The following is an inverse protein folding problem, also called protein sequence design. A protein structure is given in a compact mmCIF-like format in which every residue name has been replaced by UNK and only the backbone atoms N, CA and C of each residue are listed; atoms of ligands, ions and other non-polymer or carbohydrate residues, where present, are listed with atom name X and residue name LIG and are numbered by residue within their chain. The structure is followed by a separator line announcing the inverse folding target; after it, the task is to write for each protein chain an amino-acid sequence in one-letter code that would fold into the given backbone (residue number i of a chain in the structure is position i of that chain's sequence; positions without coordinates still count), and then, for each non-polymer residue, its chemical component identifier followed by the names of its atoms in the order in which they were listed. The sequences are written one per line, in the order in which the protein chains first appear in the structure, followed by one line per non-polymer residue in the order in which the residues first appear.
data_IF_395640376528
#
_entry.id   IF_395640376528
#
_cell.length_a   1.000
_cell.length_b   1.000
_cell.length_c   1.000
_cell.angle_alpha   90.00
_cell.angle_beta   90.00
_cell.angle_gamma   90.00
#
_symmetry.space_group_name_H-M   'P 1'
#
loop_
_entity.id
_entity.type
_entity.pdbx_description
1 polymer ?
#
# COMPACT_ATOMS: atom_id res chain seq x y z
N UNK A 1 13.95 -36.81 -67.74
CA UNK A 1 13.67 -37.86 -67.18
C UNK A 1 13.36 -38.83 -67.20
N UNK A 2 13.21 -39.97 -66.66
CA UNK A 2 12.76 -41.44 -66.64
C UNK A 2 11.79 -41.40 -65.62
N UNK A 3 10.74 -42.36 -65.75
CA UNK A 3 9.61 -42.68 -64.61
C UNK A 3 9.96 -44.12 -64.36
N UNK A 4 9.70 -45.13 -62.93
CA UNK A 4 10.39 -46.03 -62.46
C UNK A 4 9.49 -46.90 -63.35
N UNK A 5 8.70 -47.15 -63.99
CA UNK A 5 8.65 -47.69 -65.10
C UNK A 5 8.99 -47.99 -66.49
N UNK A 6 10.32 -47.04 -66.58
CA UNK A 6 11.17 -46.83 -67.70
C UNK A 6 10.42 -45.58 -68.92
N UNK A 7 10.12 -45.05 -68.34
CA UNK A 7 9.09 -44.10 -69.54
C UNK A 7 9.92 -42.68 -69.88
N UNK A 8 10.68 -42.43 -70.64
CA UNK A 8 10.81 -41.38 -71.27
C UNK A 8 9.92 -40.27 -71.07
N UNK A 9 10.34 -38.77 -70.91
CA UNK A 9 8.99 -37.65 -70.84
C UNK A 9 10.00 -36.62 -70.08
N UNK A 10 9.49 -35.74 -69.92
CA UNK A 10 9.71 -34.35 -69.16
C UNK A 10 8.60 -34.01 -68.66
N UNK A 11 9.23 -32.94 -67.74
CA UNK A 11 8.36 -32.54 -66.15
C UNK A 11 7.80 -30.99 -66.65
N UNK A 12 7.01 -30.30 -66.41
CA UNK A 12 6.75 -29.04 -66.66
C UNK A 12 5.36 -28.42 -65.17
N UNK A 13 6.33 -27.67 -64.45
CA UNK A 13 7.66 -27.33 -64.25
C UNK A 13 8.73 -28.19 -64.04
N UNK A 14 10.00 -28.29 -64.44
CA UNK A 14 10.93 -28.93 -64.41
C UNK A 14 11.46 -29.17 -63.18
N UNK A 15 11.29 -28.90 -61.97
CA UNK A 15 11.76 -28.44 -60.40
C UNK A 15 10.90 -28.30 -59.49
N UNK A 16 10.81 -29.33 -59.13
CA UNK A 16 9.81 -29.44 -57.76
C UNK A 16 9.94 -28.08 -56.73
N UNK A 17 9.07 -27.30 -55.99
CA UNK A 17 9.30 -26.33 -55.25
C UNK A 17 9.40 -26.78 -53.83
N UNK A 18 10.08 -26.59 -52.69
CA UNK A 18 9.98 -26.80 -51.71
C UNK A 18 9.24 -25.54 -50.57
N UNK A 19 8.96 -24.67 -51.31
CA UNK A 19 8.59 -23.21 -50.58
C UNK A 19 6.94 -23.12 -51.36
N UNK A 20 6.30 -23.72 -51.77
CA UNK A 20 5.04 -23.55 -52.40
C UNK A 20 4.42 -24.82 -53.35
N UNK A 21 2.87 -24.84 -52.85
CA UNK A 21 2.73 -26.13 -53.62
C UNK A 21 1.83 -25.70 -54.97
N UNK A 22 2.13 -27.41 -55.57
CA UNK A 22 2.33 -26.78 -57.32
C UNK A 22 2.00 -28.43 -57.70
N UNK A 23 1.57 -27.80 -59.02
CA UNK A 23 1.08 -29.43 -59.82
C UNK A 23 2.22 -29.56 -61.11
N UNK A 24 2.88 -30.63 -61.34
CA UNK A 24 3.57 -31.02 -61.91
C UNK A 24 3.22 -32.16 -62.81
N UNK A 25 3.35 -31.52 -64.33
CA UNK A 25 3.01 -32.48 -65.80
C UNK A 25 3.85 -32.77 -66.00
N UNK A 26 3.80 -34.56 -65.75
CA UNK A 26 4.55 -35.52 -66.82
C UNK A 26 4.03 -35.46 -68.38
N UNK A 27 4.97 -35.02 -69.12
CA UNK A 27 4.55 -35.49 -70.45
C UNK A 27 5.25 -36.64 -71.35
N UNK A 28 5.00 -37.84 -71.70
CA UNK A 28 6.03 -38.52 -72.34
C UNK A 28 6.39 -38.03 -73.73
N UNK A 29 7.86 -39.20 -73.87
CA UNK A 29 8.22 -38.71 -74.86
C UNK A 29 7.61 -39.08 -76.31
N UNK A 30 7.41 -38.46 -77.58
CA UNK A 30 6.71 -39.07 -78.71
C UNK A 30 7.50 -40.12 -79.25
N UNK A 31 6.07 -40.63 -79.55
CA UNK A 31 6.07 -42.52 -79.63
C UNK A 31 5.47 -43.42 -79.13
N UNK A 32 5.40 -43.16 -77.43
CA UNK A 32 5.03 -44.05 -75.90
C UNK A 32 3.64 -43.92 -76.41
N UNK A 33 2.83 -44.93 -76.26
CA UNK A 33 1.43 -44.78 -75.92
C UNK A 33 0.86 -45.03 -74.82
N UNK A 34 1.67 -44.12 -74.15
CA UNK A 34 1.15 -43.31 -72.80
C UNK A 34 0.34 -41.98 -72.64
N UNK A 35 -0.46 -41.80 -71.68
CA UNK A 35 -0.92 -40.31 -71.30
C UNK A 35 -0.03 -39.72 -70.18
N UNK A 36 -0.50 -38.29 -70.37
CA UNK A 36 0.01 -37.53 -69.51
C UNK A 36 0.15 -37.76 -68.01
N UNK A 37 0.76 -37.98 -67.02
CA UNK A 37 0.50 -37.78 -65.92
C UNK A 37 0.43 -36.17 -65.06
N UNK A 38 -0.22 -36.21 -64.27
CA UNK A 38 -0.08 -34.82 -63.21
C UNK A 38 0.05 -35.98 -61.70
N UNK A 39 1.27 -34.48 -61.19
CA UNK A 39 1.42 -34.69 -59.67
C UNK A 39 1.50 -33.76 -59.12
N UNK A 40 0.66 -33.45 -57.59
CA UNK A 40 0.37 -32.66 -56.81
C UNK A 40 1.30 -33.04 -55.37
N UNK A 41 2.38 -31.87 -55.48
CA UNK A 41 3.17 -31.33 -54.35
C UNK A 41 2.33 -30.51 -53.44
N UNK A 42 1.99 -30.74 -52.44
CA UNK A 42 1.14 -30.06 -51.14
C UNK A 42 2.63 -29.52 -50.23
N UNK A 43 2.62 -28.51 -50.10
CA UNK A 43 3.59 -27.66 -49.05
C UNK A 43 2.89 -27.31 -47.97
N UNK A 44 3.11 -27.50 -46.78
CA UNK A 44 2.17 -27.18 -45.71
C UNK A 44 3.39 -26.14 -44.77
N UNK A 45 2.52 -24.85 -45.01
CA UNK A 45 3.52 -23.67 -44.02
C UNK A 45 3.96 -24.14 -42.54
N UNK A 46 5.55 -23.68 -42.39
CA UNK A 46 5.60 -24.13 -41.09
C UNK A 46 5.18 -23.17 -40.13
N UNK A 47 4.46 -23.68 -39.01
CA UNK A 47 3.81 -23.41 -38.12
C UNK A 47 4.59 -23.05 -36.43
N UNK A 48 3.91 -22.21 -35.66
CA UNK A 48 4.38 -22.29 -34.53
C UNK A 48 3.54 -22.58 -33.23
N UNK A 49 3.86 -23.29 -32.28
CA UNK A 49 2.81 -24.05 -31.44
C UNK A 49 2.57 -23.26 -30.61
N UNK A 50 1.37 -23.16 -29.61
CA UNK A 50 0.67 -22.14 -29.02
C UNK A 50 -0.06 -23.20 -27.43
N UNK A 51 0.16 -22.20 -26.80
CA UNK A 51 -0.46 -22.74 -25.41
C UNK A 51 -0.86 -22.29 -24.62
N UNK A 52 -2.02 -22.89 -23.90
CA UNK A 52 -2.98 -21.69 -23.10
C UNK A 52 -2.41 -20.97 -21.69
N UNK A 53 -0.84 -21.74 -21.46
CA UNK A 53 -0.50 -20.78 -20.66
C UNK A 53 0.25 -19.81 -21.22
N UNK A 54 0.11 -19.36 -22.77
CA UNK A 54 1.56 -18.70 -23.22
C UNK A 54 2.66 -19.14 -23.33
N UNK A 55 3.71 -17.94 -23.24
CA UNK A 55 5.39 -17.45 -23.52
C UNK A 55 5.92 -17.34 -22.35
N UNK A 56 4.97 -16.96 -21.62
CA UNK A 56 5.93 -16.61 -20.40
C UNK A 56 4.60 -16.17 -19.04
N UNK A 57 5.01 -16.70 -17.68
CA UNK A 57 4.24 -16.93 -16.55
C UNK A 57 4.97 -15.90 -15.17
N UNK A 58 4.66 -15.32 -14.67
CA UNK A 58 4.99 -14.69 -13.32
C UNK A 58 4.38 -15.48 -11.90
N UNK A 59 5.03 -16.25 -10.94
CA UNK A 59 4.67 -17.27 -9.97
C UNK A 59 5.23 -17.07 -8.54
N UNK A 60 4.52 -16.99 -7.71
CA UNK A 60 5.03 -17.35 -6.58
C UNK A 60 5.92 -18.66 -6.08
N UNK A 61 7.02 -18.31 -5.26
CA UNK A 61 7.63 -19.53 -5.20
C UNK A 61 6.97 -20.45 -4.16
N UNK A 62 6.91 -21.59 -5.05
CA UNK A 62 6.11 -22.46 -3.95
C UNK A 62 4.72 -22.44 -4.61
N UNK A 63 4.57 -22.06 -5.50
CA UNK A 63 2.65 -21.69 -5.68
C UNK A 63 2.77 -22.62 -6.58
N UNK A 64 1.65 -23.21 -7.30
CA UNK A 64 1.04 -24.03 -7.99
C UNK A 64 1.52 -24.10 -9.71
N UNK A 65 2.60 -24.93 -10.04
CA UNK A 65 3.01 -24.71 -11.53
C UNK A 65 2.00 -24.71 -12.50
N UNK A 66 2.55 -24.40 -13.64
CA UNK A 66 1.70 -24.62 -14.51
C UNK A 66 1.79 -25.74 -14.95
N UNK A 67 1.12 -26.69 -16.02
CA UNK A 67 1.22 -28.34 -16.78
C UNK A 67 1.44 -28.04 -18.42
N UNK A 68 2.82 -28.63 -18.80
CA UNK A 68 3.06 -28.33 -19.59
C UNK A 68 2.95 -29.43 -20.62
N UNK A 69 1.46 -29.02 -21.39
CA UNK A 69 0.83 -29.89 -22.52
C UNK A 69 1.71 -30.74 -23.63
N UNK A 70 1.53 -31.63 -23.63
CA UNK A 70 2.83 -32.37 -24.63
C UNK A 70 1.81 -32.30 -25.98
N UNK A 71 0.40 -31.45 -26.35
CA UNK A 71 -0.03 -30.73 -27.18
C UNK A 71 -0.46 -29.58 -27.20
N UNK A 72 -0.24 -29.18 -28.44
CA UNK A 72 -0.32 -27.31 -28.20
C UNK A 72 -1.86 -27.48 -28.89
N UNK A 73 -2.15 -25.67 -28.31
CA UNK A 73 -3.72 -25.39 -28.81
C UNK A 73 -3.71 -25.73 -30.53
N UNK A 74 -3.07 -25.66 -30.64
CA UNK A 74 -3.05 -25.70 -32.29
C UNK A 74 -2.62 -26.94 -33.26
N UNK A 75 -2.80 -28.11 -32.60
CA UNK A 75 -2.64 -29.41 -32.65
C UNK A 75 -1.41 -30.06 -32.88
N UNK A 76 -0.26 -29.31 -32.74
CA UNK A 76 0.91 -29.89 -32.64
C UNK A 76 1.75 -30.40 -31.22
N UNK A 77 1.78 -32.03 -31.75
CA UNK A 77 2.70 -32.79 -30.92
C UNK A 77 3.97 -32.94 -30.48
N UNK A 78 4.43 -32.64 -29.22
CA UNK A 78 5.79 -32.70 -28.99
C UNK A 78 6.71 -32.96 -27.34
N UNK A 79 7.27 -32.36 -27.04
CA UNK A 79 8.23 -32.61 -25.88
C UNK A 79 8.80 -31.62 -25.49
N UNK A 80 8.26 -31.31 -23.91
CA UNK A 80 8.91 -30.45 -23.43
C UNK A 80 10.73 -30.83 -22.34
N UNK A 81 11.25 -29.66 -22.60
CA UNK A 81 13.06 -29.72 -21.99
C UNK A 81 13.11 -28.53 -21.14
N UNK A 82 13.20 -28.49 -20.06
CA UNK A 82 12.76 -28.98 -19.03
C UNK A 82 11.37 -30.05 -19.19
N UNK A 83 11.26 -31.03 -18.65
CA UNK A 83 9.87 -31.65 -18.88
C UNK A 83 8.43 -31.40 -17.71
N UNK A 84 9.40 -30.95 -16.97
CA UNK A 84 8.65 -30.82 -15.56
C UNK A 84 8.92 -28.99 -15.09
N UNK A 85 8.07 -27.94 -14.44
CA UNK A 85 8.42 -27.08 -14.31
C UNK A 85 8.15 -26.81 -13.30
N UNK A 86 9.60 -26.00 -12.42
CA UNK A 86 10.61 -26.59 -11.38
C UNK A 86 9.49 -25.03 -10.61
N UNK A 87 8.88 -24.55 -9.92
CA UNK A 87 7.99 -23.51 -9.17
C UNK A 87 9.20 -22.84 -8.12
N UNK A 88 10.16 -23.38 -7.65
CA UNK A 88 10.97 -22.61 -6.97
C UNK A 88 12.35 -22.09 -7.53
N UNK A 89 12.59 -22.33 -8.29
CA UNK A 89 13.39 -20.95 -9.55
C UNK A 89 12.50 -20.87 -10.95
N UNK A 90 13.88 -19.63 -11.18
CA UNK A 90 13.37 -19.54 -12.87
C UNK A 90 13.48 -20.57 -13.57
N UNK A 91 13.37 -20.42 -14.75
CA UNK A 91 13.07 -21.32 -15.55
C UNK A 91 12.57 -21.09 -16.75
N UNK A 92 13.53 -21.82 -17.97
CA UNK A 92 13.13 -21.59 -19.56
C UNK A 92 12.92 -23.15 -19.91
N UNK A 93 11.78 -22.83 -20.56
CA UNK A 93 11.26 -24.88 -21.30
C UNK A 93 11.16 -24.60 -22.71
N UNK A 94 11.94 -25.60 -23.14
CA UNK A 94 11.80 -25.48 -24.71
C UNK A 94 10.95 -26.76 -25.23
N UNK A 95 9.72 -26.36 -26.04
CA UNK A 95 8.82 -27.07 -26.63
C UNK A 95 9.45 -27.49 -28.19
N UNK A 96 9.87 -28.95 -27.88
CA UNK A 96 10.01 -29.49 -29.75
C UNK A 96 9.35 -30.39 -30.35
N UNK A 97 8.66 -29.96 -31.51
CA UNK A 97 7.87 -30.69 -31.99
C UNK A 97 8.16 -31.98 -32.42
N UNK A 98 7.10 -32.90 -32.37
CA UNK A 98 7.73 -34.43 -33.27
C UNK A 98 8.34 -34.10 -34.61
N UNK A 99 9.03 -35.27 -35.02
CA UNK A 99 9.01 -35.13 -36.34
C UNK A 99 8.19 -35.54 -37.52
N UNK A 100 7.94 -35.05 -38.06
CA UNK A 100 7.08 -35.28 -39.45
C UNK A 100 5.70 -34.10 -39.18
N UNK A 101 5.92 -32.91 -38.41
CA UNK A 101 4.88 -31.12 -37.84
C UNK A 101 6.04 -30.65 -39.14
N UNK A 102 5.30 -29.77 -39.48
CA UNK A 102 5.73 -28.70 -39.99
C UNK A 102 5.48 -27.38 -39.04
N UNK A 103 6.58 -27.41 -38.04
CA UNK A 103 6.39 -26.18 -36.77
C UNK A 103 7.65 -26.33 -36.40
N UNK A 104 7.27 -25.28 -35.91
CA UNK A 104 9.29 -24.24 -35.44
C UNK A 104 8.98 -24.60 -33.38
N UNK A 105 10.43 -25.13 -32.44
CA UNK A 105 10.35 -25.06 -31.68
C UNK A 105 10.20 -23.79 -30.82
N UNK A 106 9.28 -23.74 -29.53
CA UNK A 106 8.84 -22.39 -29.28
C UNK A 106 8.83 -23.05 -27.68
N UNK A 107 9.52 -21.34 -27.05
CA UNK A 107 9.80 -21.72 -25.02
C UNK A 107 8.59 -21.08 -24.73
N UNK A 108 8.90 -21.65 -23.36
CA UNK A 108 8.30 -20.63 -21.99
C UNK A 108 8.72 -20.38 -21.31
N UNK A 109 8.85 -19.05 -20.47
CA UNK A 109 9.56 -18.73 -19.24
C UNK A 109 8.98 -18.90 -18.54
N UNK A 110 9.55 -19.09 -17.30
CA UNK A 110 8.85 -18.81 -15.70
C UNK A 110 9.81 -18.21 -14.97
N UNK A 111 9.09 -16.91 -14.61
CA UNK A 111 9.59 -16.50 -13.61
C UNK A 111 9.01 -16.78 -12.03
N UNK A 112 10.20 -16.80 -11.39
CA UNK A 112 9.52 -16.99 -9.66
C UNK A 112 9.92 -16.35 -8.46
N UNK A 113 8.92 -15.66 -8.08
CA UNK A 113 9.07 -14.44 -7.32
C UNK A 113 9.23 -15.03 -5.48
N UNK A 114 10.32 -14.21 -5.46
CA UNK A 114 10.56 -14.92 -3.46
C UNK A 114 9.16 -14.19 -2.64
N UNK A 115 8.73 -14.67 -1.82
CA UNK A 115 7.73 -14.48 -1.03
C UNK A 115 8.41 -13.16 -0.15
N UNK A 116 8.24 -11.92 0.50
CA UNK A 116 8.61 -11.13 1.04
C UNK A 116 8.98 -10.72 2.12
N UNK A 117 9.79 -10.49 2.93
CA UNK A 117 9.80 -10.52 4.63
C UNK A 117 9.72 -8.54 4.84
N UNK A 118 9.14 -8.60 5.77
CA UNK A 118 9.18 -7.09 6.45
C UNK A 118 9.57 -7.34 7.49
N UNK A 119 9.91 -5.99 8.07
CA UNK A 119 10.78 -5.13 9.29
C UNK A 119 9.28 -5.49 10.45
N UNK A 120 9.37 -5.84 11.93
CA UNK A 120 8.33 -5.85 12.89
C UNK A 120 8.42 -4.01 13.20
N UNK A 121 7.55 -3.39 13.31
CA UNK A 121 7.71 -2.52 14.42
C UNK A 121 7.23 -2.87 16.12
N UNK A 122 7.54 -2.36 16.73
CA UNK A 122 6.92 -2.02 18.28
C UNK A 122 5.66 -1.67 18.82
N UNK A 123 5.14 -1.87 19.16
CA UNK A 123 3.83 -1.17 19.86
C UNK A 123 4.75 0.19 20.46
N UNK A 124 3.60 1.28 20.32
CA UNK A 124 3.48 2.83 20.39
C UNK A 124 2.63 3.16 21.13
N UNK A 125 3.11 4.24 22.41
CA UNK A 125 1.63 5.25 22.88
C UNK A 125 2.57 6.86 22.69
N UNK A 126 1.52 7.23 22.14
CA UNK A 126 2.05 8.89 22.67
C UNK A 126 0.34 9.15 22.84
N UNK A 127 0.83 10.73 23.60
CA UNK A 127 -0.22 11.64 23.83
C UNK A 127 -0.83 12.43 22.66
N UNK A 128 -2.09 13.09 22.57
CA UNK A 128 -2.97 13.83 21.77
C UNK A 128 -1.72 15.26 21.42
N UNK A 129 -2.10 15.40 20.10
CA UNK A 129 -1.35 16.32 19.76
C UNK A 129 0.36 16.48 19.43
N UNK A 130 0.64 14.92 19.74
CA UNK A 130 2.31 14.08 20.06
C UNK A 130 2.38 13.80 18.25
N UNK A 131 3.56 13.98 17.69
CA UNK A 131 4.22 13.66 16.32
C UNK A 131 4.15 12.03 16.49
N UNK A 132 3.70 11.39 15.75
CA UNK A 132 4.39 10.10 15.67
C UNK A 132 5.25 9.69 14.18
N UNK A 133 6.31 9.31 14.77
CA UNK A 133 7.18 9.44 13.11
C UNK A 133 6.96 8.76 12.26
N UNK A 134 7.60 8.47 11.16
CA UNK A 134 7.58 8.02 9.81
C UNK A 134 8.06 6.79 10.53
N UNK A 135 7.42 5.22 9.90
CA UNK A 135 8.26 4.00 9.94
C UNK A 135 8.21 3.54 8.64
N UNK A 136 10.08 3.75 8.44
CA UNK A 136 10.27 3.27 7.20
C UNK A 136 9.99 1.10 7.15
N UNK A 137 9.43 0.58 6.43
CA UNK A 137 9.10 -0.51 6.28
C UNK A 137 10.66 -1.27 5.37
N UNK A 138 11.63 -2.16 5.59
CA UNK A 138 12.30 -2.67 5.25
C UNK A 138 12.14 -4.30 4.60
N UNK A 139 11.20 -4.03 3.45
CA UNK A 139 11.02 -5.44 2.63
C UNK A 139 12.17 -6.10 2.21
N UNK A 140 12.47 -7.36 2.32
CA UNK A 140 13.14 -8.44 1.61
C UNK A 140 12.85 -9.62 0.94
N UNK A 141 13.36 -9.74 -0.28
CA UNK A 141 13.82 -8.78 -0.47
C UNK A 141 12.93 -7.48 -1.45
N UNK A 142 13.78 -6.53 -1.85
CA UNK A 142 12.76 -5.39 -2.53
C UNK A 142 11.85 -5.58 -2.70
N UNK A 143 10.58 -4.92 -2.63
CA UNK A 143 9.25 -4.76 -2.83
C UNK A 143 8.28 -3.76 -2.50
N UNK A 144 7.13 -3.90 -3.07
CA UNK A 144 6.15 -2.33 -2.30
C UNK A 144 5.32 -3.11 -1.07
N UNK A 145 4.83 -1.73 -0.21
CA UNK A 145 4.70 -2.55 1.03
C UNK A 145 2.80 -1.79 0.97
N UNK A 146 1.74 -2.42 1.24
CA UNK A 146 0.65 -2.12 1.51
C UNK A 146 0.25 -1.91 3.01
N UNK A 147 -0.29 -0.86 3.72
CA UNK A 147 -0.55 -0.95 5.07
C UNK A 147 -2.26 -0.61 5.02
N UNK A 148 -2.56 -1.08 6.52
CA UNK A 148 -4.51 -0.73 6.85
C UNK A 148 -3.90 0.01 8.45
N UNK A 149 -4.52 0.41 8.46
CA UNK A 149 -5.22 1.48 9.83
C UNK A 149 -6.71 1.22 10.43
N UNK A 150 -6.77 0.80 11.66
CA UNK A 150 -8.45 0.02 12.16
C UNK A 150 -8.94 0.75 12.74
N UNK A 151 -8.27 1.98 12.99
CA UNK A 151 -9.18 3.34 13.47
C UNK A 151 -8.29 5.15 12.73
N UNK A 152 -9.13 5.24 12.22
CA UNK A 152 -7.80 6.02 11.54
C UNK A 152 -8.62 7.60 12.37
N UNK A 153 -9.40 7.16 13.32
CA UNK A 153 -9.78 8.59 14.18
C UNK A 153 -8.24 9.06 14.82
N UNK A 154 -7.45 7.80 15.05
CA UNK A 154 -6.05 8.66 15.56
C UNK A 154 -5.29 9.32 14.97
N UNK A 155 -5.76 9.91 13.92
CA UNK A 155 -4.84 11.08 12.81
C UNK A 155 -3.93 10.52 11.28
N UNK A 156 -4.24 9.16 11.59
CA UNK A 156 -3.98 8.03 10.36
C UNK A 156 -5.03 8.21 9.60
N UNK A 157 -4.48 8.42 7.99
CA UNK A 157 -5.55 7.42 7.03
C UNK A 157 -5.86 5.56 7.10
N UNK A 158 -7.07 5.50 6.36
CA UNK A 158 -7.53 3.98 6.32
C UNK A 158 -6.36 3.72 6.00
N UNK A 159 -5.65 3.47 5.05
CA UNK A 159 -4.67 2.93 4.32
C UNK A 159 -4.25 3.68 3.69
N UNK A 160 -3.00 3.05 2.97
CA UNK A 160 -2.13 3.44 2.12
C UNK A 160 -1.01 2.34 1.63
N UNK A 161 0.10 3.07 1.21
CA UNK A 161 1.35 2.56 0.26
C UNK A 161 2.35 2.99 0.56
N UNK A 162 3.59 1.94 0.73
CA UNK A 162 5.18 2.21 1.19
C UNK A 162 5.21 2.67 2.48
N UNK A 163 5.58 3.22 2.80
CA UNK A 163 5.73 3.31 4.27
C UNK A 163 4.77 4.63 5.20
N UNK A 164 4.93 4.15 6.08
CA UNK A 164 3.60 4.25 7.40
C UNK A 164 4.12 5.77 7.55
N UNK A 165 3.23 7.34 6.42
CA UNK A 165 3.83 8.57 7.20
C UNK A 165 3.78 8.89 8.04
N UNK A 166 4.81 9.97 8.88
CA UNK A 166 4.47 10.71 10.20
C UNK A 166 3.27 11.22 10.11
N UNK A 167 2.58 11.02 11.60
CA UNK A 167 1.27 12.20 11.71
C UNK A 167 0.80 12.43 13.08
N UNK A 168 0.31 13.49 13.02
CA UNK A 168 -0.18 14.26 14.28
C UNK A 168 -1.34 13.09 14.92
N UNK A 169 -0.76 12.51 16.29
CA UNK A 169 -1.85 12.19 16.68
C UNK A 169 -3.35 12.85 17.42
N UNK A 170 -4.15 12.66 17.12
CA UNK A 170 -5.61 13.01 17.77
C UNK A 170 -6.10 12.02 18.88
N UNK A 171 -6.67 12.56 19.86
CA UNK A 171 -7.83 11.69 20.49
C UNK A 171 -8.60 13.08 21.44
N UNK A 172 -9.73 12.94 20.76
CA UNK A 172 -10.69 14.70 21.04
C UNK A 172 -11.43 13.84 22.41
N UNK A 173 -11.06 12.56 22.96
CA UNK A 173 -12.27 12.07 23.65
C UNK A 173 -11.67 12.02 25.24
N UNK A 174 -11.73 11.04 26.26
CA UNK A 174 -11.10 11.45 27.60
C UNK A 174 -10.57 10.06 28.39
N UNK A 175 -10.42 9.27 26.95
CA UNK A 175 -10.43 7.63 27.61
C UNK A 175 -9.03 7.63 26.21
N UNK A 176 -8.18 6.65 26.61
CA UNK A 176 -7.14 6.22 25.60
C UNK A 176 -8.18 5.45 24.55
N UNK A 177 -7.53 5.78 23.00
CA UNK A 177 -7.81 4.98 21.69
C UNK A 177 -6.68 4.49 21.36
N UNK A 178 -7.24 3.76 20.47
CA UNK A 178 -6.14 2.59 19.95
C UNK A 178 -6.47 1.93 18.59
N UNK A 179 -5.18 1.69 17.85
CA UNK A 179 -5.17 1.30 16.49
C UNK A 179 -4.47 0.38 15.75
N UNK A 180 -5.11 -1.09 15.63
CA UNK A 180 -3.44 -1.64 14.79
C UNK A 180 -3.47 -1.14 13.29
N UNK A 181 -2.63 -0.96 13.20
CA UNK A 181 -1.66 -0.99 11.67
C UNK A 181 -1.18 -2.41 11.47
N UNK A 182 -1.83 -2.51 10.06
CA UNK A 182 -1.49 -3.86 9.58
C UNK A 182 -0.55 -3.61 8.39
N UNK A 183 0.91 -4.07 8.11
CA UNK A 183 1.51 -3.84 7.20
C UNK A 183 1.79 -4.96 6.46
N UNK A 184 1.74 -4.98 4.97
CA UNK A 184 1.79 -6.44 4.44
C UNK A 184 2.42 -6.39 2.85
N UNK A 185 4.11 -6.64 3.10
CA UNK A 185 5.01 -6.48 1.85
C UNK A 185 4.36 -7.49 0.67
N UNK A 186 4.38 -6.89 -0.37
CA UNK A 186 4.41 -7.68 -1.83
C UNK A 186 5.37 -7.51 -2.93
N UNK A 187 5.86 -8.62 -3.59
CA UNK A 187 6.77 -8.50 -4.46
C UNK A 187 5.98 -8.98 -5.77
N UNK A 188 5.68 -8.23 -6.76
CA UNK A 188 4.74 -8.72 -8.28
C UNK A 188 3.51 -9.82 -8.14
N UNK A 189 2.82 -9.03 -7.05
CA UNK A 189 1.32 -10.22 -6.44
C UNK A 189 1.85 -11.04 -5.58
N UNK A 190 3.25 -11.90 -4.87
CA UNK A 190 3.48 -12.06 -4.04
C UNK A 190 3.50 -11.66 -2.71
N UNK A 191 2.73 -12.15 -1.92
CA UNK A 191 2.28 -11.61 -0.74
C UNK A 191 3.25 -12.64 0.33
N UNK A 192 3.98 -11.02 0.98
CA UNK A 192 4.16 -11.98 2.38
C UNK A 192 3.09 -11.74 4.16
N UNK A 193 3.87 -12.56 4.79
CA UNK A 193 3.25 -12.10 6.07
C UNK A 193 3.15 -10.75 6.26
N UNK A 194 1.72 -11.00 6.87
CA UNK A 194 1.35 -9.69 7.48
C UNK A 194 1.91 -8.95 9.07
N UNK A 195 2.84 -7.80 9.13
CA UNK A 195 2.58 -7.30 10.36
C UNK A 195 2.33 -6.59 11.11
N UNK A 196 1.64 -6.38 11.76
CA UNK A 196 0.73 -5.86 12.84
C UNK A 196 1.95 -5.09 14.29
N UNK A 197 1.01 -3.68 14.56
CA UNK A 197 1.89 -3.06 15.38
C UNK A 197 0.43 -1.92 15.98
N UNK A 198 0.56 -1.96 17.27
CA UNK A 198 -0.47 -0.85 18.14
C UNK A 198 0.09 0.51 18.27
N UNK A 199 -0.67 1.71 17.44
CA UNK A 199 -1.03 2.57 18.22
C UNK A 199 -1.98 3.09 19.10
N UNK A 200 -1.30 3.86 20.46
CA UNK A 200 -1.92 4.10 21.85
C UNK A 200 -1.55 5.54 21.59
N UNK A 201 -3.38 6.37 21.40
CA UNK A 201 -3.22 7.94 21.80
C UNK A 201 -4.11 7.99 23.02
N UNK A 202 -3.12 8.23 24.29
CA UNK A 202 -3.24 8.96 25.27
C UNK A 202 -3.84 10.28 24.84
N UNK A 203 -5.36 10.67 26.02
CA UNK A 203 -5.85 11.80 25.40
C UNK A 203 -4.76 12.79 26.77
N UNK A 204 -5.15 13.98 26.40
CA UNK A 204 -4.68 15.46 27.05
C UNK A 204 -5.74 15.53 27.88
N UNK A 205 -5.58 15.79 29.46
CA UNK A 205 -6.28 16.24 30.40
C UNK A 205 -6.84 17.57 29.77
N UNK A 206 -8.43 17.27 29.54
CA UNK A 206 -9.21 18.91 29.44
C UNK A 206 -9.71 19.64 29.95
N UNK A 207 -8.94 19.24 31.50
CA UNK A 207 -9.43 20.12 32.80
C UNK A 207 -9.39 21.63 32.56
N UNK A 208 -10.06 22.33 32.89
CA UNK A 208 -9.76 23.67 33.29
C UNK A 208 -9.69 23.72 34.62
N UNK A 209 -8.20 24.79 35.10
CA UNK A 209 -7.66 25.19 36.11
C UNK A 209 -7.38 26.48 36.48
N UNK A 210 -7.81 26.55 37.57
CA UNK A 210 -7.71 27.79 38.32
C UNK A 210 -7.14 27.94 39.81
N UNK A 211 -5.37 28.44 39.42
CA UNK A 211 -5.17 28.74 41.13
C UNK A 211 -5.88 29.34 41.97
N UNK A 212 -5.47 28.67 43.50
CA UNK A 212 -6.29 29.04 44.28
C UNK A 212 -5.54 29.90 44.88
N UNK A 213 -4.67 30.26 45.02
CA UNK A 213 -3.47 31.31 45.09
C UNK A 213 -2.62 31.90 44.22
N UNK A 214 -2.53 33.28 44.69
CA UNK A 214 -1.41 33.62 43.80
C UNK A 214 -0.74 34.94 44.39
N UNK A 215 0.57 35.41 44.16
CA UNK A 215 1.30 36.67 44.90
C UNK A 215 1.92 37.37 43.90
N UNK A 216 0.96 38.15 43.43
CA UNK A 216 1.66 39.64 42.88
C UNK A 216 3.00 40.54 43.36
N UNK A 217 4.04 39.99 43.51
CA UNK A 217 4.99 40.37 44.44
C UNK A 217 6.08 41.17 43.72
N UNK A 218 6.33 40.55 42.39
CA UNK A 218 6.98 41.01 41.04
C UNK A 218 8.13 40.00 41.28
N UNK A 219 8.06 38.86 41.63
CA UNK A 219 9.48 37.98 41.85
C UNK A 219 9.55 36.82 40.03
N UNK A 220 8.27 37.09 39.70
CA UNK A 220 8.32 36.25 37.77
C UNK A 220 7.53 34.57 38.71
N UNK A 221 7.53 35.10 39.68
CA UNK A 221 6.09 33.46 39.90
C UNK A 221 4.94 33.75 40.62
N UNK A 222 3.76 33.30 40.08
CA UNK A 222 2.64 33.35 40.60
C UNK A 222 1.87 34.65 40.90
N UNK A 223 2.84 35.72 39.56
CA UNK A 223 2.68 37.04 40.14
C UNK A 223 0.93 37.25 38.78
N UNK A 224 0.83 36.39 38.15
CA UNK A 224 -0.75 36.91 37.43
C UNK A 224 -1.88 35.12 37.87
N UNK A 225 -2.98 35.59 38.11
CA UNK A 225 -3.59 34.91 38.04
C UNK A 225 -4.26 34.59 36.99
N UNK A 226 -4.06 33.26 36.22
CA UNK A 226 -4.60 32.70 35.41
C UNK A 226 -5.36 31.35 35.23
N UNK A 227 -5.75 31.62 34.00
CA UNK A 227 -7.16 30.09 33.68
C UNK A 227 -5.75 29.25 32.69
N UNK A 228 -5.72 28.29 33.70
CA UNK A 228 -4.89 26.90 32.90
C UNK A 228 -5.79 25.34 32.63
N UNK A 229 -5.22 24.84 31.48
CA UNK A 229 -6.08 24.07 30.82
C UNK A 229 -5.54 24.00 29.32
N UNK A 230 -5.60 22.68 28.72
CA UNK A 230 -5.31 22.23 27.26
C UNK A 230 -7.13 22.64 26.49
N UNK A 231 -6.74 23.26 24.87
CA UNK A 231 -8.01 23.41 24.33
C UNK A 231 -8.94 24.10 24.84
N UNK A 232 -8.67 24.78 25.42
CA UNK A 232 -9.65 26.06 25.88
C UNK A 232 -9.26 27.08 24.58
N UNK A 233 -10.32 27.34 23.89
CA UNK A 233 -11.19 28.33 22.55
C UNK A 233 -11.36 29.28 23.53
N UNK A 234 -12.00 30.10 24.32
CA UNK A 234 -11.92 31.46 24.88
C UNK A 234 -12.22 30.89 26.95
N UNK A 235 -11.95 32.66 27.39
CA UNK A 235 -12.76 32.41 28.72
C UNK A 235 -13.14 33.64 29.08
N UNK A 236 -14.20 33.61 29.66
CA UNK A 236 -15.02 34.76 30.37
C UNK A 236 -14.71 34.38 32.04
N UNK A 237 -13.80 35.17 32.59
CA UNK A 237 -13.46 34.82 34.08
C UNK A 237 -13.43 36.35 34.70
N UNK A 238 -14.87 36.30 35.53
CA UNK A 238 -15.26 37.29 36.13
C UNK A 238 -14.62 37.20 37.82
N UNK A 239 -13.88 38.25 38.60
CA UNK A 239 -13.41 38.03 40.10
C UNK A 239 -14.03 39.02 40.50
N UNK A 240 -14.64 38.46 42.13
CA UNK A 240 -14.93 39.64 42.56
C UNK A 240 -14.54 39.64 44.63
N UNK A 241 -14.80 41.21 44.77
CA UNK A 241 -14.13 40.61 46.40
C UNK A 241 -15.37 40.30 46.79
N UNK A 242 -15.58 40.60 48.23
CA UNK A 242 -16.45 39.99 49.41
C UNK A 242 -17.15 41.19 49.61
N UNK A 243 -17.57 41.94 48.99
CA UNK A 243 -18.67 42.86 48.73
C UNK A 243 -19.76 43.07 47.77
N UNK A 244 -18.58 41.47 46.53
CA UNK A 244 -19.71 41.11 45.23
C UNK A 244 -19.68 42.20 44.55
N UNK A 245 -18.37 43.18 44.61
CA UNK A 245 -17.94 43.85 43.43
C UNK A 245 -17.29 43.13 42.44
N UNK A 246 -17.44 43.23 41.30
CA UNK A 246 -16.25 42.39 40.23
C UNK A 246 -15.28 44.03 39.82
N UNK A 247 -14.10 43.25 40.43
CA UNK A 247 -12.94 43.94 40.70
C UNK A 247 -11.62 43.72 39.47
N UNK A 248 -12.00 42.64 38.93
CA UNK A 248 -11.50 41.82 37.08
C UNK A 248 -12.45 41.16 36.76
N UNK A 249 -11.81 41.19 35.04
CA UNK A 249 -12.42 40.31 33.84
C UNK A 249 -11.27 40.11 33.36
N UNK A 250 -10.93 38.51 32.81
CA UNK A 250 -10.24 37.88 31.99
C UNK A 250 -10.75 37.31 30.60
N UNK A 251 -10.63 37.95 29.45
CA UNK A 251 -11.31 37.28 28.38
C UNK A 251 -10.77 36.83 27.84
N UNK A 252 -9.46 36.52 27.75
CA UNK A 252 -8.17 35.59 26.92
C UNK A 252 -7.83 35.06 27.64
N UNK A 253 -7.00 33.77 27.77
CA UNK A 253 -6.33 32.75 28.10
C UNK A 253 -4.73 32.94 28.39
N UNK A 254 -3.93 34.07 27.68
CA UNK A 254 -2.98 34.83 27.85
C UNK A 254 -2.93 35.78 29.45
N UNK A 255 -4.36 36.36 29.32
CA UNK A 255 -4.61 37.56 30.26
C UNK A 255 -4.19 36.71 31.76
N UNK A 256 -4.04 37.63 32.66
CA UNK A 256 -4.13 37.36 34.01
C UNK A 256 -4.52 38.80 35.02
N UNK A 257 -5.14 38.68 36.12
CA UNK A 257 -5.29 39.46 37.40
C UNK A 257 -3.98 39.21 38.08
N UNK A 258 -3.43 41.09 38.10
CA UNK A 258 -2.31 41.45 38.97
C UNK A 258 -2.32 41.36 40.35
N UNK A 259 -4.15 41.58 40.81
CA UNK A 259 -3.94 41.81 42.23
C UNK A 259 -4.20 43.14 42.16
N UNK A 260 -4.60 43.97 41.07
CA UNK A 260 -5.05 45.82 40.90
C UNK A 260 -6.67 45.47 40.53
N UNK A 261 -7.02 46.31 41.20
CA UNK A 261 -8.28 47.17 40.64
C UNK A 261 -8.23 48.57 40.21
N UNK A 262 -8.19 49.13 38.37
CA UNK A 262 -8.23 50.29 38.20
C UNK A 262 -6.64 51.08 38.53
N UNK A 263 -5.76 50.14 38.67
CA UNK A 263 -4.54 50.34 39.29
C UNK A 263 -3.68 50.44 40.68
N UNK A 264 -5.02 50.30 41.62
CA UNK A 264 -4.77 50.02 42.90
C UNK A 264 -4.81 48.50 43.14
N UNK A 265 -3.65 48.41 44.13
CA UNK A 265 -3.43 47.20 44.89
C UNK A 265 -4.31 46.51 45.63
N UNK A 266 -5.10 45.33 45.34
CA UNK A 266 -6.15 45.38 46.45
C UNK A 266 -5.95 44.11 47.29
N UNK A 267 -6.56 44.20 48.74
CA UNK A 267 -6.29 44.12 49.81
C UNK A 267 -5.67 42.08 49.92
N UNK A 268 -4.83 42.05 50.61
CA UNK A 268 -4.75 40.56 50.93
C UNK A 268 -5.93 40.07 51.02
N UNK A 269 -6.78 38.84 51.04
CA UNK A 269 -7.15 37.95 51.43
C UNK A 269 -8.08 37.68 50.27
N UNK A 270 -9.10 37.03 50.72
CA UNK A 270 -10.29 35.74 49.68
C UNK A 270 -11.27 36.51 48.55
N UNK A 271 -11.29 36.59 47.28
CA UNK A 271 -12.05 36.82 46.58
C UNK A 271 -12.64 35.39 45.57
N UNK A 272 -13.46 35.70 44.93
CA UNK A 272 -14.28 34.64 44.14
C UNK A 272 -14.51 35.04 42.79
N UNK A 273 -14.36 33.65 42.05
CA UNK A 273 -14.51 34.17 40.45
C UNK A 273 -15.70 33.35 39.97
N UNK A 274 -15.87 33.53 39.10
CA UNK A 274 -16.92 32.87 37.77
C UNK A 274 -16.57 32.64 36.32
N UNK A 275 -16.06 31.45 36.53
CA UNK A 275 -15.51 31.45 35.16
C UNK A 275 -16.37 30.39 33.96
N UNK A 276 -16.46 31.04 32.78
CA UNK A 276 -16.64 30.30 31.59
C UNK A 276 -15.74 30.01 30.73
N UNK A 277 -15.41 29.08 30.33
CA UNK A 277 -14.70 28.34 29.46
C UNK A 277 -15.58 27.33 27.88
N UNK A 278 -14.93 27.52 27.21
CA UNK A 278 -15.77 26.83 25.47
C UNK A 278 -14.08 25.91 25.61
N UNK A 279 -14.06 25.05 25.00
CA UNK A 279 -13.22 23.73 24.55
C UNK A 279 -13.42 23.45 23.25
N UNK A 280 -11.93 23.34 22.97
CA UNK A 280 -12.20 23.34 21.16
C UNK A 280 -13.26 21.79 20.53
N UNK A 281 -14.01 20.65 21.81
CA UNK A 281 -14.59 20.04 21.19
C UNK A 281 -16.21 20.78 21.35
N UNK A 282 -16.30 21.96 21.62
CA UNK A 282 -17.51 22.51 22.01
C UNK A 282 -18.53 22.57 23.08
N UNK A 283 -17.50 21.73 24.36
CA UNK A 283 -18.19 21.88 25.61
C UNK A 283 -18.21 22.85 26.02
N UNK A 284 -18.59 23.40 27.47
CA UNK A 284 -18.63 24.96 27.77
C UNK A 284 -18.69 24.16 29.34
N UNK A 285 -17.73 24.73 29.96
CA UNK A 285 -17.18 24.60 31.11
C UNK A 285 -17.40 25.59 31.51
N UNK A 286 -17.93 25.41 33.39
CA UNK A 286 -18.17 26.76 34.15
C UNK A 286 -17.84 26.36 35.79
N UNK A 287 -16.74 27.21 36.11
CA UNK A 287 -16.30 26.66 37.15
C UNK A 287 -15.88 28.21 37.87
N UNK A 288 -16.42 27.77 39.71
CA UNK A 288 -16.99 28.98 40.68
C UNK A 288 -15.60 28.36 41.82
N UNK A 289 -15.11 29.50 42.39
CA UNK A 289 -14.47 29.26 42.95
C UNK A 289 -13.75 30.28 44.15
N UNK A 290 -12.86 30.17 45.06
CA UNK A 290 -12.24 31.19 45.84
C UNK A 290 -10.81 31.57 45.31
N UNK A 291 -10.25 32.48 45.50
CA UNK A 291 -8.91 32.97 45.21
C UNK A 291 -8.06 33.61 46.31
N UNK A 292 -6.90 33.24 47.09
CA UNK A 292 -6.42 33.92 47.56
C UNK A 292 -5.27 34.85 46.94
N UNK A 293 -5.23 35.78 47.37
CA UNK A 293 -4.20 37.14 47.25
C UNK A 293 -3.35 37.08 48.03
N UNK A 294 -1.85 36.75 48.08
CA UNK A 294 -1.21 37.14 48.88
C UNK A 294 0.16 38.17 48.53
N UNK A 295 0.60 38.35 49.15
CA UNK A 295 1.91 39.34 48.94
C UNK A 295 2.99 38.89 49.89
#
# INVERSE_FOLDING_TARGET
TTSDNGLAGTWSPATVSNQASGTYLFTPAAGQCVLPYTYTVTVNPIVTPTFSFGTAQSVCIGSTAPILTLTSTNNILGTWNPAIVDNMNNGVYTFTPANGQCATPTTFTLEVNPIPTGTIRTDTSVYDGATVPLFNFNVTPAGTVNWTNSNPAIGLPASGTGNVPSFTAINLGNTPITATITVTPNINGCIGTAQTYIVTVLPLSKDVFVPNVFTPNGDGKNDLLQVYGNYITSVDMRIFNQWGQQIASITNKAQGWDGRHKGTPQPVGVYVYVLKAQLVDGRSVTLKGSITLIR
#
